data_IF_547479628562
#
_entry.id   IF_547479628562
#
_cell.length_a   1.000
_cell.length_b   1.000
_cell.length_c   1.000
_cell.angle_alpha   90.00
_cell.angle_beta   90.00
_cell.angle_gamma   90.00
#
_symmetry.space_group_name_H-M   'P 1'
#
loop_
_entity.id
_entity.type
_entity.pdbx_description
1 polymer ?
2 water ?
#
# COMPACT_ATOMS: atom_id res chain seq x y z
N UNK A 12 1.14 1.79 -21.59
CA UNK A 12 2.02 1.23 -22.60
C UNK A 12 2.52 -0.17 -22.18
N UNK A 13 2.76 -0.34 -20.87
CA UNK A 13 3.35 -1.56 -20.31
C UNK A 13 2.42 -2.78 -20.38
N UNK A 14 2.96 -3.90 -20.87
CA UNK A 14 2.22 -5.17 -20.92
C UNK A 14 2.96 -6.28 -20.15
N UNK A 15 2.72 -6.36 -18.82
CA UNK A 15 3.49 -7.26 -17.95
C UNK A 15 3.20 -8.74 -18.17
N UNK A 16 4.24 -9.56 -18.11
CA UNK A 16 4.07 -10.99 -18.30
C UNK A 16 4.74 -11.79 -17.16
N UNK A 17 5.41 -11.09 -16.25
CA UNK A 17 6.00 -11.71 -15.06
C UNK A 17 5.69 -10.97 -13.77
N UNK A 18 5.80 -11.68 -12.66
CA UNK A 18 5.64 -11.10 -11.34
C UNK A 18 6.83 -10.24 -10.96
N UNK A 19 6.59 -9.27 -10.09
CA UNK A 19 7.67 -8.43 -9.62
C UNK A 19 7.34 -7.89 -8.23
N UNK A 20 8.38 -7.67 -7.42
CA UNK A 20 8.23 -7.06 -6.12
C UNK A 20 8.44 -5.55 -6.21
N UNK A 21 7.53 -4.80 -5.59
CA UNK A 21 7.54 -3.35 -5.53
C UNK A 21 7.93 -2.94 -4.11
N UNK A 22 9.06 -2.28 -3.93
CA UNK A 22 9.49 -1.89 -2.59
C UNK A 22 9.29 -0.39 -2.38
N UNK A 23 8.41 -0.05 -1.44
CA UNK A 23 8.07 1.34 -1.14
C UNK A 23 8.29 1.65 0.34
N UNK A 24 8.33 2.94 0.66
CA UNK A 24 8.47 3.38 2.04
C UNK A 24 7.16 3.93 2.57
N UNK A 25 6.82 3.62 3.82
CA UNK A 25 5.59 4.13 4.45
C UNK A 25 5.80 4.50 5.91
N UNK A 26 5.01 5.46 6.38
CA UNK A 26 5.03 5.85 7.79
C UNK A 26 3.66 5.69 8.45
N UNK A 27 3.65 5.24 9.70
CA UNK A 27 2.43 5.26 10.48
C UNK A 27 2.00 6.67 10.84
N UNK A 28 0.69 6.91 10.84
CA UNK A 28 0.13 8.18 11.29
C UNK A 28 -0.86 7.94 12.44
N UNK A 29 -0.46 8.27 13.67
CA UNK A 29 -1.31 8.06 14.86
C UNK A 29 -2.72 8.63 14.68
N UNK A 30 -2.82 9.90 14.31
CA UNK A 30 -4.11 10.54 14.10
C UNK A 30 -4.76 10.08 12.79
N UNK A 31 -5.76 9.21 12.90
CA UNK A 31 -6.43 8.67 11.73
C UNK A 31 -6.19 7.18 11.60
N UNK A 32 -5.22 6.67 12.37
CA UNK A 32 -4.87 5.26 12.37
C UNK A 32 -4.56 4.76 10.96
N UNK A 33 -3.68 5.48 10.26
CA UNK A 33 -3.34 5.14 8.89
C UNK A 33 -1.86 4.85 8.67
N UNK A 34 -1.57 4.24 7.53
CA UNK A 34 -0.22 4.25 6.99
C UNK A 34 -0.21 5.30 5.92
N UNK A 35 0.94 5.93 5.70
CA UNK A 35 1.04 6.99 4.71
C UNK A 35 2.28 6.80 3.83
N UNK A 36 2.09 6.83 2.51
CA UNK A 36 3.22 6.67 1.59
C UNK A 36 4.24 7.80 1.74
N UNK A 37 5.50 7.50 1.42
CA UNK A 37 6.47 8.54 1.09
C UNK A 37 6.38 8.74 -0.42
N UNK A 38 6.21 9.97 -0.87
CA UNK A 38 6.04 10.21 -2.31
C UNK A 38 7.36 10.02 -3.03
N UNK A 39 7.29 9.70 -4.32
CA UNK A 39 8.49 9.41 -5.09
C UNK A 39 8.12 8.52 -6.26
N UNK A 40 9.13 7.93 -6.90
CA UNK A 40 8.92 7.12 -8.10
C UNK A 40 9.77 5.87 -8.05
N UNK A 41 9.39 4.90 -8.86
CA UNK A 41 10.12 3.64 -8.92
C UNK A 41 10.01 3.09 -10.33
N UNK A 42 11.16 2.88 -10.96
CA UNK A 42 11.20 2.26 -12.27
C UNK A 42 11.18 0.73 -12.11
N UNK A 43 10.15 0.08 -12.64
CA UNK A 43 10.08 -1.37 -12.55
C UNK A 43 10.52 -1.96 -13.88
N UNK A 44 10.78 -3.27 -13.91
CA UNK A 44 11.14 -3.91 -15.16
C UNK A 44 9.91 -4.34 -15.96
N UNK A 45 8.82 -4.71 -15.28
CA UNK A 45 7.68 -5.27 -15.98
C UNK A 45 6.40 -4.43 -15.89
N UNK A 46 6.39 -3.41 -15.04
CA UNK A 46 5.15 -2.69 -14.78
C UNK A 46 5.25 -1.21 -15.08
N UNK A 47 6.25 -0.83 -15.87
CA UNK A 47 6.43 0.57 -16.21
C UNK A 47 6.88 1.36 -15.00
N UNK A 48 6.52 2.65 -14.97
CA UNK A 48 6.92 3.53 -13.88
C UNK A 48 5.87 3.56 -12.78
N UNK A 49 6.30 3.35 -11.55
CA UNK A 49 5.40 3.48 -10.43
C UNK A 49 5.53 4.89 -9.88
N UNK A 50 4.40 5.58 -9.77
CA UNK A 50 4.38 6.96 -9.29
C UNK A 50 3.58 7.04 -8.01
N UNK A 51 4.25 7.43 -6.94
CA UNK A 51 3.57 7.57 -5.67
C UNK A 51 3.29 9.05 -5.41
N UNK A 52 2.06 9.48 -5.67
CA UNK A 52 1.66 10.88 -5.47
C UNK A 52 1.61 11.28 -4.01
N UNK A 53 1.43 12.57 -3.75
CA UNK A 53 1.26 13.04 -2.39
C UNK A 53 -0.02 12.53 -1.74
N UNK A 54 -0.07 12.57 -0.41
CA UNK A 54 -1.23 12.09 0.32
C UNK A 54 -2.53 12.77 -0.10
N UNK A 55 -3.61 12.00 -0.09
CA UNK A 55 -4.94 12.52 -0.35
C UNK A 55 -5.20 13.05 -1.74
N UNK A 56 -4.41 12.62 -2.71
CA UNK A 56 -4.60 13.05 -4.09
C UNK A 56 -5.97 12.61 -4.59
N UNK A 57 -6.72 13.53 -5.18
CA UNK A 57 -8.06 13.23 -5.66
C UNK A 57 -8.01 12.37 -6.89
N UNK A 58 -9.11 11.70 -7.20
CA UNK A 58 -9.13 10.80 -8.35
C UNK A 58 -8.83 11.52 -9.67
N UNK A 59 -9.32 12.75 -9.85
CA UNK A 59 -9.12 13.44 -11.14
C UNK A 59 -7.65 13.86 -11.32
N UNK A 60 -7.01 14.29 -10.24
CA UNK A 60 -5.59 14.57 -10.26
C UNK A 60 -4.77 13.30 -10.47
N UNK A 61 -5.17 12.21 -9.81
CA UNK A 61 -4.40 10.97 -9.83
C UNK A 61 -4.18 10.46 -11.25
N UNK A 62 -5.19 10.56 -12.12
CA UNK A 62 -5.05 10.04 -13.48
C UNK A 62 -4.23 10.95 -14.41
N UNK A 63 -3.75 12.07 -13.89
CA UNK A 63 -2.93 12.98 -14.70
C UNK A 63 -1.43 12.83 -14.42
N UNK A 64 -1.08 12.09 -13.36
CA UNK A 64 0.31 11.94 -12.98
C UNK A 64 1.11 11.19 -14.04
N UNK A 65 2.42 11.40 -14.03
CA UNK A 65 3.29 10.88 -15.07
C UNK A 65 3.84 9.52 -14.67
N UNK A 66 3.09 8.46 -14.97
CA UNK A 66 3.52 7.12 -14.64
C UNK A 66 2.56 6.12 -15.21
N UNK A 67 2.87 4.85 -15.01
CA UNK A 67 2.04 3.77 -15.51
C UNK A 67 1.08 3.24 -14.45
N UNK A 68 1.50 3.35 -13.19
CA UNK A 68 0.73 2.94 -12.02
C UNK A 68 0.85 4.07 -10.99
N UNK A 69 -0.28 4.63 -10.57
CA UNK A 69 -0.27 5.80 -9.70
C UNK A 69 -0.93 5.47 -8.38
N UNK A 70 -0.24 5.76 -7.28
CA UNK A 70 -0.77 5.45 -5.97
C UNK A 70 -0.87 6.69 -5.10
N UNK A 71 -1.90 6.72 -4.25
CA UNK A 71 -1.99 7.71 -3.18
C UNK A 71 -2.57 7.03 -1.92
N UNK A 72 -2.05 7.38 -0.76
CA UNK A 72 -2.65 6.95 0.49
C UNK A 72 -3.56 8.05 1.01
N UNK A 73 -4.74 7.67 1.49
CA UNK A 73 -5.73 8.63 2.00
C UNK A 73 -5.71 8.63 3.52
N UNK A 74 -5.95 9.80 4.10
CA UNK A 74 -5.90 9.96 5.54
C UNK A 74 -7.26 10.43 6.05
N UNK A 75 -7.37 10.75 7.33
CA UNK A 75 -8.65 11.24 7.82
C UNK A 75 -9.76 10.19 7.92
N UNK A 76 -10.59 10.34 8.96
CA UNK A 76 -11.63 9.38 9.31
C UNK A 76 -12.51 9.05 8.13
N UNK A 77 -13.11 7.88 8.16
CA UNK A 77 -13.98 7.51 7.06
C UNK A 77 -13.25 6.76 5.97
N UNK A 78 -11.97 7.08 5.76
CA UNK A 78 -11.15 6.32 4.81
C UNK A 78 -10.64 5.03 5.47
N UNK A 79 -11.56 4.11 5.76
CA UNK A 79 -11.27 2.87 6.49
C UNK A 79 -12.21 1.75 6.07
N UNK A 80 -11.67 0.61 5.66
CA UNK A 80 -12.52 -0.56 5.48
C UNK A 80 -12.52 -1.39 6.76
N UNK A 81 -11.74 -0.95 7.73
CA UNK A 81 -11.47 -1.71 8.94
C UNK A 81 -11.87 -0.94 10.21
N UNK A 82 -12.43 -1.63 11.19
CA UNK A 82 -12.68 -1.02 12.49
C UNK A 82 -11.40 -0.86 13.27
N UNK A 83 -10.73 0.26 13.12
CA UNK A 83 -9.60 0.53 13.98
C UNK A 83 -10.07 1.19 15.27
N UNK A 84 -9.39 0.87 16.36
CA UNK A 84 -9.65 1.54 17.62
C UNK A 84 -8.95 2.89 17.62
N UNK A 85 -9.71 3.93 17.29
CA UNK A 85 -9.15 5.27 17.19
C UNK A 85 -8.76 5.85 18.55
N UNK A 86 -9.12 5.17 19.64
CA UNK A 86 -8.69 5.59 20.97
C UNK A 86 -7.19 5.38 21.20
N UNK A 87 -6.58 4.54 20.38
CA UNK A 87 -5.14 4.26 20.46
C UNK A 87 -4.54 4.31 19.07
N UNK A 88 -3.25 4.01 18.96
CA UNK A 88 -2.64 3.98 17.63
C UNK A 88 -1.90 2.65 17.39
N UNK A 89 -2.55 1.54 17.73
CA UNK A 89 -2.00 0.19 17.55
C UNK A 89 -2.54 -0.47 16.29
N UNK A 90 -3.77 -0.11 15.94
CA UNK A 90 -4.44 -0.70 14.79
C UNK A 90 -4.43 0.28 13.63
N UNK A 91 -3.71 -0.07 12.57
CA UNK A 91 -3.46 0.85 11.46
C UNK A 91 -3.93 0.28 10.13
N UNK A 92 -4.32 1.17 9.23
CA UNK A 92 -4.77 0.73 7.93
C UNK A 92 -4.12 1.56 6.83
N UNK A 93 -3.68 0.89 5.78
CA UNK A 93 -3.34 1.59 4.55
C UNK A 93 -4.61 1.63 3.69
N UNK A 94 -5.10 2.83 3.39
CA UNK A 94 -6.24 2.96 2.49
C UNK A 94 -5.75 3.70 1.26
N UNK A 95 -5.48 2.94 0.20
CA UNK A 95 -4.82 3.52 -0.97
C UNK A 95 -5.70 3.50 -2.20
N UNK A 96 -5.50 4.49 -3.06
CA UNK A 96 -6.15 4.54 -4.36
C UNK A 96 -5.07 4.33 -5.39
N UNK A 97 -5.28 3.38 -6.28
CA UNK A 97 -4.25 2.97 -7.21
C UNK A 97 -4.78 3.00 -8.63
N UNK A 98 -4.17 3.85 -9.45
CA UNK A 98 -4.51 3.94 -10.86
C UNK A 98 -3.63 3.00 -11.67
N UNK A 99 -4.26 1.99 -12.26
CA UNK A 99 -3.58 1.06 -13.14
C UNK A 99 -3.79 1.49 -14.59
N UNK A 100 -2.77 2.14 -15.13
CA UNK A 100 -2.80 2.58 -16.52
C UNK A 100 -1.82 1.78 -17.38
N UNK A 101 -1.72 0.49 -17.11
CA UNK A 101 -1.02 -0.44 -17.99
C UNK A 101 -2.05 -1.11 -18.90
N UNK A 102 -1.61 -2.02 -19.75
CA UNK A 102 -2.52 -2.67 -20.68
C UNK A 102 -3.16 -3.94 -20.10
N UNK A 103 -2.85 -4.28 -18.85
CA UNK A 103 -3.46 -5.47 -18.25
C UNK A 103 -3.85 -5.31 -16.80
N UNK A 104 -4.83 -6.10 -16.39
CA UNK A 104 -5.14 -6.29 -14.99
C UNK A 104 -3.89 -6.76 -14.23
N UNK A 105 -3.75 -6.29 -13.00
CA UNK A 105 -2.66 -6.68 -12.11
C UNK A 105 -3.23 -7.20 -10.80
N UNK A 106 -2.71 -8.32 -10.31
CA UNK A 106 -3.09 -8.77 -8.97
C UNK A 106 -1.97 -8.41 -7.99
N UNK A 107 -2.33 -7.80 -6.87
CA UNK A 107 -1.40 -7.68 -5.77
C UNK A 107 -1.55 -8.93 -4.91
N UNK A 108 -0.55 -9.81 -4.97
CA UNK A 108 -0.60 -11.15 -4.38
C UNK A 108 -0.40 -11.18 -2.89
N UNK A 109 0.54 -10.36 -2.43
CA UNK A 109 0.94 -10.41 -1.03
C UNK A 109 1.66 -9.16 -0.66
N UNK A 110 1.73 -8.89 0.63
CA UNK A 110 2.53 -7.78 1.11
C UNK A 110 3.34 -8.24 2.30
N UNK A 111 4.43 -7.54 2.57
CA UNK A 111 5.15 -7.74 3.82
C UNK A 111 5.73 -6.42 4.26
N UNK A 112 6.04 -6.33 5.55
CA UNK A 112 6.56 -5.12 6.15
C UNK A 112 7.83 -5.41 6.90
N UNK A 113 8.73 -4.44 6.86
CA UNK A 113 9.85 -4.41 7.75
C UNK A 113 9.86 -3.03 8.38
N UNK A 114 10.16 -2.93 9.69
CA UNK A 114 10.44 -1.59 10.23
C UNK A 114 11.64 -1.00 9.52
N UNK A 115 11.67 0.32 9.35
CA UNK A 115 12.86 1.00 8.87
C UNK A 115 13.78 1.30 10.06
N UNK A 116 14.98 1.82 9.79
CA UNK A 116 15.90 2.20 10.85
C UNK A 116 15.40 3.48 11.51
N UNK A 117 15.60 3.62 12.81
CA UNK A 117 15.18 4.84 13.49
C UNK A 117 16.23 5.93 13.35
N UNK A 118 16.15 6.95 14.19
CA UNK A 118 17.00 8.13 14.09
C UNK A 118 18.49 7.80 14.29
N UNK A 119 18.77 6.82 15.14
CA UNK A 119 20.15 6.39 15.39
C UNK A 119 20.82 5.85 14.13
N UNK A 120 20.02 5.41 13.16
CA UNK A 120 20.52 4.74 11.97
C UNK A 120 21.03 3.31 12.19
N UNK A 121 20.79 2.75 13.38
CA UNK A 121 21.39 1.47 13.76
C UNK A 121 20.48 0.61 14.63
N UNK A 122 19.22 1.00 14.74
CA UNK A 122 18.24 0.27 15.53
C UNK A 122 16.92 0.22 14.79
N UNK A 123 16.11 -0.80 15.04
CA UNK A 123 14.78 -0.81 14.43
C UNK A 123 13.72 -1.11 15.48
N UNK A 124 12.50 -0.66 15.25
CA UNK A 124 11.44 -0.98 16.18
C UNK A 124 11.07 -2.46 16.18
N UNK A 125 11.11 -3.08 17.36
CA UNK A 125 10.73 -4.48 17.53
C UNK A 125 9.29 -4.58 18.00
N UNK A 126 8.52 -3.54 17.70
CA UNK A 126 7.08 -3.55 17.94
C UNK A 126 6.43 -4.65 17.09
N UNK A 127 5.99 -5.75 17.72
CA UNK A 127 5.45 -6.88 16.96
C UNK A 127 4.07 -6.55 16.41
N UNK A 128 3.70 -7.20 15.30
CA UNK A 128 2.44 -6.91 14.62
C UNK A 128 1.86 -8.11 13.88
N UNK A 129 0.56 -8.08 13.65
CA UNK A 129 -0.07 -9.02 12.75
C UNK A 129 -0.53 -8.24 11.51
N UNK A 130 -0.13 -8.74 10.35
CA UNK A 130 -0.46 -8.15 9.06
C UNK A 130 -1.73 -8.72 8.49
N UNK A 131 -2.67 -7.87 8.11
CA UNK A 131 -3.82 -8.32 7.36
C UNK A 131 -3.69 -7.94 5.87
N UNK A 132 -3.82 -8.93 4.98
CA UNK A 132 -3.90 -8.63 3.56
C UNK A 132 -4.63 -9.70 2.76
N UNK A 133 -5.58 -9.25 1.95
CA UNK A 133 -6.32 -10.10 1.01
C UNK A 133 -5.91 -9.75 -0.42
N UNK A 134 -5.57 -10.77 -1.24
CA UNK A 134 -5.17 -10.48 -2.63
C UNK A 134 -6.19 -9.59 -3.33
N UNK A 135 -5.70 -8.60 -4.08
CA UNK A 135 -6.52 -7.54 -4.63
C UNK A 135 -6.21 -7.30 -6.09
N UNK A 136 -7.24 -7.36 -6.94
CA UNK A 136 -7.07 -7.09 -8.36
C UNK A 136 -7.08 -5.58 -8.64
N UNK A 137 -6.06 -5.11 -9.35
CA UNK A 137 -6.07 -3.74 -9.84
C UNK A 137 -6.55 -3.78 -11.30
N UNK A 138 -7.82 -3.46 -11.51
CA UNK A 138 -8.38 -3.46 -12.86
C UNK A 138 -7.72 -2.35 -13.69
N UNK A 139 -7.41 -2.64 -14.94
CA UNK A 139 -6.79 -1.63 -15.80
C UNK A 139 -7.78 -0.53 -16.23
N UNK A 140 -7.25 0.68 -16.41
CA UNK A 140 -8.04 1.87 -16.73
C UNK A 140 -9.00 2.23 -15.63
N UNK A 141 -8.67 1.80 -14.42
CA UNK A 141 -9.53 2.06 -13.30
C UNK A 141 -8.71 2.50 -12.11
N UNK A 142 -9.32 3.30 -11.24
CA UNK A 142 -8.73 3.58 -9.95
C UNK A 142 -9.29 2.55 -8.96
N UNK A 143 -8.40 1.88 -8.24
CA UNK A 143 -8.78 0.77 -7.38
C UNK A 143 -8.46 1.05 -5.93
N UNK A 144 -9.28 0.53 -5.03
CA UNK A 144 -8.94 0.59 -3.62
C UNK A 144 -8.00 -0.56 -3.26
N UNK A 145 -6.94 -0.23 -2.53
CA UNK A 145 -5.98 -1.22 -2.06
C UNK A 145 -5.74 -1.00 -0.58
N UNK A 146 -5.93 -2.04 0.23
CA UNK A 146 -5.74 -1.88 1.67
C UNK A 146 -4.94 -3.03 2.28
N UNK A 147 -4.24 -2.73 3.37
CA UNK A 147 -3.78 -3.77 4.27
C UNK A 147 -3.88 -3.19 5.68
N UNK A 148 -4.01 -4.08 6.66
CA UNK A 148 -4.02 -3.64 8.04
C UNK A 148 -2.82 -4.16 8.80
N UNK A 149 -2.45 -3.45 9.85
CA UNK A 149 -1.44 -3.96 10.76
C UNK A 149 -1.88 -3.62 12.16
N UNK A 150 -1.84 -4.62 13.04
CA UNK A 150 -2.16 -4.40 14.43
C UNK A 150 -0.92 -4.64 15.27
N UNK A 151 -0.42 -3.57 15.88
CA UNK A 151 0.80 -3.61 16.67
C UNK A 151 0.56 -3.91 18.16
N UNK A 152 1.60 -4.39 18.84
CA UNK A 152 1.58 -4.57 20.30
C UNK A 152 1.52 -3.21 21.00
N UNK A 153 2.36 -2.29 20.52
CA UNK A 153 2.55 -0.97 21.11
C UNK A 153 2.06 0.14 20.18
N UNK A 154 1.59 1.25 20.75
CA UNK A 154 1.17 2.43 19.99
C UNK A 154 2.22 2.90 19.00
N UNK A 155 1.77 3.27 17.82
CA UNK A 155 2.65 3.94 16.88
C UNK A 155 2.73 5.45 17.18
N UNK A 156 3.95 5.95 17.34
CA UNK A 156 4.20 7.38 17.52
C UNK A 156 5.40 7.81 16.69
N UNK A 157 6.06 8.89 17.08
CA UNK A 157 7.15 9.45 16.27
C UNK A 157 8.46 8.69 16.39
N UNK A 158 8.56 7.79 17.36
CA UNK A 158 9.83 7.10 17.57
C UNK A 158 9.93 5.83 16.73
N UNK A 159 8.79 5.32 16.29
CA UNK A 159 8.74 3.95 15.79
C UNK A 159 7.81 3.77 14.57
N UNK A 160 7.58 4.84 13.81
CA UNK A 160 6.56 4.81 12.77
C UNK A 160 7.05 4.45 11.37
N UNK A 161 8.36 4.29 11.19
CA UNK A 161 8.92 4.12 9.86
C UNK A 161 8.93 2.67 9.37
N UNK A 162 8.30 2.42 8.22
CA UNK A 162 8.23 1.05 7.69
C UNK A 162 8.58 0.95 6.21
N UNK A 163 9.02 -0.24 5.83
CA UNK A 163 9.33 -0.58 4.44
C UNK A 163 8.29 -1.56 3.97
N UNK A 164 7.69 -1.29 2.82
CA UNK A 164 6.58 -2.08 2.33
C UNK A 164 6.99 -2.86 1.08
N UNK A 165 6.78 -4.17 1.10
CA UNK A 165 6.97 -4.98 -0.08
C UNK A 165 5.64 -5.46 -0.63
N UNK A 166 5.39 -5.18 -1.90
CA UNK A 166 4.20 -5.71 -2.56
C UNK A 166 4.60 -6.57 -3.74
N UNK A 167 3.95 -7.72 -3.90
CA UNK A 167 4.18 -8.50 -5.10
C UNK A 167 3.08 -8.27 -6.12
N UNK A 168 3.49 -7.83 -7.31
CA UNK A 168 2.59 -7.66 -8.45
C UNK A 168 2.66 -8.86 -9.37
N UNK A 169 1.52 -9.30 -9.89
CA UNK A 169 1.53 -10.32 -10.93
C UNK A 169 0.45 -10.04 -11.98
N UNK A 170 0.63 -10.56 -13.20
CA UNK A 170 -0.33 -10.27 -14.27
C UNK A 170 -1.66 -10.98 -14.08
N UNK A 171 -2.75 -10.35 -14.50
CA UNK A 171 -4.02 -11.04 -14.59
C UNK A 171 -4.89 -10.81 -13.38
N UNK A 172 -5.99 -11.56 -13.31
CA UNK A 172 -7.03 -11.29 -12.34
C UNK A 172 -7.62 -12.58 -11.75
N UNK A 173 -7.01 -13.72 -12.05
CA UNK A 173 -7.50 -15.01 -11.56
C UNK A 173 -7.37 -15.15 -10.05
N UNK A 174 -8.47 -15.52 -9.41
CA UNK A 174 -8.50 -15.71 -7.96
C UNK A 174 -9.21 -17.02 -7.63
N UNK A 175 -8.97 -17.51 -6.42
CA UNK A 175 -9.60 -18.72 -5.94
C UNK A 175 -11.13 -18.66 -6.04
N UNK A 176 -11.72 -19.66 -6.67
CA UNK A 176 -13.18 -19.74 -6.73
C UNK A 176 -13.71 -20.84 -5.78
N UNK A 177 -14.33 -20.42 -4.68
CA UNK A 177 -14.88 -21.34 -3.70
C UNK A 177 -15.92 -22.31 -4.28
N UNK A 178 -15.75 -23.60 -4.01
CA UNK A 178 -16.68 -24.62 -4.47
C UNK A 178 -17.90 -24.82 -3.59
N UNK A 179 -18.62 -25.91 -3.82
CA UNK A 179 -19.87 -26.17 -3.10
C UNK A 179 -19.63 -26.80 -1.73
N UNK A 180 -20.55 -26.54 -0.80
CA UNK A 180 -20.44 -27.02 0.58
C UNK A 180 -20.46 -28.55 0.70
#
# INVERSE_FOLDING_TARGET
>A
MLNKKLDKKDKDAYPVESEIINLTINGVARGNHFNFVNGTLQTRNYGKVYVAGQGTSDSELVKKKGDIILTSLLGDGDHTLNVNKAESKELELYARVYNNTKRDITVDSVSLSPGLNATGREFSANKFVLYFKPTVLKKNRINTLVFGATFDEDIDDTNRHYLLSMRFSPGNDLFKVGEKLEHHHHHH
#
